data_IF_052366104259
#
_entry.id   IF_052366104259
#
_cell.length_a   1.000
_cell.length_b   1.000
_cell.length_c   1.000
_cell.angle_alpha   90.00
_cell.angle_beta   90.00
_cell.angle_gamma   90.00
#
_symmetry.space_group_name_H-M   'P 1'
#
loop_
_entity.id
_entity.type
_entity.pdbx_description
1 polymer ?
#
# COMPACT_ATOMS: atom_id res chain seq x y z
N UNK A 1 21.81 4.33 8.55
CA UNK A 1 21.53 2.77 8.82
C UNK A 1 21.68 2.32 7.38
N UNK A 2 22.58 1.19 7.53
CA UNK A 2 23.16 0.06 6.79
C UNK A 2 21.69 0.06 5.52
N UNK A 3 22.07 -0.48 4.13
CA UNK A 3 21.21 -0.25 3.50
C UNK A 3 20.60 -2.05 3.56
N UNK A 4 21.36 -2.90 4.09
CA UNK A 4 20.64 -4.17 4.43
C UNK A 4 20.06 -4.25 5.56
N UNK A 5 20.39 -3.49 6.62
CA UNK A 5 19.28 -3.10 7.66
C UNK A 5 17.99 -2.78 7.21
N UNK A 6 18.10 -2.03 6.41
CA UNK A 6 16.78 -0.74 6.29
C UNK A 6 16.06 -1.87 5.15
N UNK A 7 17.03 -3.01 4.43
CA UNK A 7 16.00 -4.43 3.84
C UNK A 7 15.26 -4.94 4.86
N UNK A 8 16.28 -5.43 5.52
CA UNK A 8 15.61 -6.12 6.65
C UNK A 8 14.14 -5.91 7.62
N UNK A 9 14.16 -4.48 7.93
CA UNK A 9 13.17 -3.66 8.80
C UNK A 9 12.00 -3.97 7.72
N UNK A 10 12.21 -3.52 6.83
CA UNK A 10 11.45 -2.87 5.85
C UNK A 10 11.00 -4.21 5.32
N UNK A 11 11.51 -4.88 5.35
CA UNK A 11 10.52 -6.87 4.76
C UNK A 11 10.00 -7.15 5.51
N UNK A 12 10.13 -7.11 6.98
CA UNK A 12 9.07 -7.25 7.79
C UNK A 12 7.83 -6.54 8.15
N UNK A 13 8.10 -5.49 7.83
CA UNK A 13 6.97 -4.19 7.54
C UNK A 13 5.88 -4.41 6.39
N UNK A 14 6.74 -4.60 5.05
CA UNK A 14 5.79 -4.64 4.10
C UNK A 14 5.48 -6.22 4.21
N UNK A 15 5.75 -7.47 4.65
CA UNK A 15 5.31 -8.85 4.86
C UNK A 15 4.12 -8.56 5.82
N UNK A 16 3.95 -7.61 7.20
CA UNK A 16 2.95 -7.79 7.70
C UNK A 16 1.31 -7.19 7.35
N UNK A 17 1.82 -5.84 6.23
CA UNK A 17 1.16 -5.04 5.28
C UNK A 17 0.58 -6.66 4.14
N UNK A 18 1.81 -7.55 3.84
CA UNK A 18 0.77 -8.63 2.67
C UNK A 18 -0.14 -9.12 3.47
N UNK A 19 0.29 -9.98 4.59
CA UNK A 19 -0.89 -10.71 5.60
C UNK A 19 -1.79 -9.76 5.62
N UNK A 20 -1.89 -8.73 6.03
CA UNK A 20 -3.13 -7.93 6.73
C UNK A 20 -4.21 -7.81 5.18
N UNK A 21 -3.69 -7.33 4.03
CA UNK A 21 -4.00 -7.27 2.87
C UNK A 21 -4.66 -8.95 2.52
N UNK A 22 -3.77 -9.77 2.51
CA UNK A 22 -4.39 -11.31 1.87
C UNK A 22 -5.47 -11.80 2.79
N UNK A 23 -5.46 -11.25 3.89
CA UNK A 23 -6.65 -12.09 5.01
C UNK A 23 -7.83 -11.59 4.46
N UNK A 24 -7.59 -10.42 3.66
CA UNK A 24 -9.21 -9.68 3.82
C UNK A 24 -9.54 -9.77 2.06
N UNK A 25 -8.46 -9.83 1.15
CA UNK A 25 -8.41 -10.13 0.09
C UNK A 25 -8.53 -11.01 -1.26
N UNK A 26 -8.22 -12.33 -0.26
CA UNK A 26 -7.85 -13.31 -0.96
C UNK A 26 -6.52 -13.44 -1.72
N UNK A 27 -5.97 -12.26 -2.06
CA UNK A 27 -4.79 -11.95 -2.39
C UNK A 27 -4.07 -10.20 -2.45
N UNK A 28 -2.86 -10.75 -1.97
CA UNK A 28 -1.65 -9.75 -2.00
C UNK A 28 -0.30 -9.69 -2.38
N UNK A 29 -0.13 -8.56 -3.18
CA UNK A 29 1.18 -8.60 -3.76
C UNK A 29 2.52 -8.05 -2.90
N UNK A 30 3.62 -8.01 -2.43
CA UNK A 30 4.16 -6.88 -1.75
C UNK A 30 5.01 -6.52 -2.56
N UNK A 31 4.99 -5.02 -2.11
CA UNK A 31 5.55 -3.96 -3.15
C UNK A 31 7.17 -3.73 -2.72
N UNK A 32 7.19 -2.49 -2.07
CA UNK A 32 8.52 -2.22 -0.94
C UNK A 32 8.85 -2.39 0.05
N UNK A 33 10.18 -3.09 0.20
CA UNK A 33 10.41 -3.08 1.76
C UNK A 33 11.25 -1.67 1.83
N UNK A 34 12.07 -0.55 0.85
CA UNK A 34 13.00 0.18 0.71
C UNK A 34 12.47 1.65 0.40
N UNK A 35 11.76 2.29 0.84
CA UNK A 35 11.99 3.99 0.52
C UNK A 35 13.76 5.25 -0.14
N UNK A 36 13.81 5.24 -0.58
CA UNK A 36 14.73 6.35 -0.89
C UNK A 36 14.71 7.82 -0.78
N UNK A 37 15.05 8.49 0.03
CA UNK A 37 15.05 9.49 0.38
C UNK A 37 16.38 10.52 0.32
N UNK A 38 16.85 11.46 -0.69
CA UNK A 38 18.08 12.63 -0.84
C UNK A 38 19.12 11.26 -0.99
N UNK A 39 18.90 10.46 -1.72
CA UNK A 39 20.22 9.50 -2.24
C UNK A 39 20.17 8.15 -0.81
N UNK A 40 19.40 8.81 0.04
CA UNK A 40 19.96 7.18 1.07
C UNK A 40 18.66 6.23 0.90
N UNK A 41 18.86 4.72 1.53
CA UNK A 41 17.75 3.84 1.89
C UNK A 41 17.38 4.03 3.33
N UNK A 42 16.31 3.82 3.18
CA UNK A 42 15.19 3.96 4.37
C UNK A 42 14.14 2.34 4.48
N UNK A 43 14.21 1.66 5.54
CA UNK A 43 12.91 0.89 5.00
C UNK A 43 11.18 2.23 4.75
N UNK A 44 10.61 1.21 4.22
CA UNK A 44 9.43 1.48 4.04
C UNK A 44 8.11 1.76 5.91
N UNK A 45 7.93 2.43 6.41
CA UNK A 45 7.17 3.10 7.53
C UNK A 45 6.56 1.63 8.04
N UNK A 46 5.67 2.31 9.41
CA UNK A 46 6.18 1.32 9.92
C UNK A 46 3.75 1.55 9.80
N UNK A 47 3.49 2.32 9.91
CA UNK A 47 1.90 2.30 10.10
C UNK A 47 1.33 1.94 8.55
N UNK A 48 0.22 0.71 8.67
CA UNK A 48 -0.34 0.70 7.23
C UNK A 48 -1.61 1.33 7.09
N UNK A 49 -1.93 1.92 6.22
CA UNK A 49 -2.99 2.89 5.70
C UNK A 49 -3.39 2.53 4.31
N UNK A 50 -4.81 2.80 4.78
CA UNK A 50 -5.55 1.67 2.91
C UNK A 50 -5.52 3.14 1.87
N UNK A 51 -5.80 2.46 0.94
CA UNK A 51 -5.43 4.10 -0.19
C UNK A 51 -5.91 2.76 -1.96
N UNK A 52 -6.81 3.38 -2.41
CA UNK A 52 -7.26 2.93 -3.73
C UNK A 52 -6.39 3.73 -4.99
N UNK A 53 -5.73 3.31 -6.09
CA UNK A 53 -5.41 3.62 -7.28
C UNK A 53 -6.01 2.97 -8.38
N UNK A 54 -6.34 3.68 -9.59
CA UNK A 54 -6.75 3.31 -10.56
C UNK A 54 -5.59 3.11 -12.03
N UNK A 55 -5.64 2.28 -12.38
CA UNK A 55 -5.36 1.96 -13.86
C UNK A 55 -5.88 1.46 -14.59
N UNK A 56 -5.22 1.25 -16.10
CA UNK A 56 -6.00 0.63 -17.24
C UNK A 56 -6.93 -0.24 -16.90
N UNK A 57 -6.56 -1.89 -16.01
CA UNK A 57 -7.03 -2.50 -15.97
C UNK A 57 -8.05 -2.79 -14.73
N UNK A 58 -8.22 -1.68 -14.41
CA UNK A 58 -9.10 -1.47 -13.08
C UNK A 58 -8.75 -0.78 -11.94
N UNK A 59 -9.55 -1.24 -10.49
CA UNK A 59 -8.72 -0.56 -9.22
C UNK A 59 -7.98 -1.53 -8.52
N UNK A 60 -6.63 -0.90 -7.80
CA UNK A 60 -5.95 -1.18 -7.07
C UNK A 60 -6.48 -0.89 -5.53
N UNK A 61 -6.24 -1.69 -4.73
CA UNK A 61 -6.32 -1.47 -2.72
C UNK A 61 -4.89 -1.58 -3.03
N UNK A 62 -4.76 -0.23 -1.82
CA UNK A 62 -3.26 -0.37 -1.72
C UNK A 62 -3.34 -0.51 0.08
N UNK A 63 -2.25 -0.86 0.55
CA UNK A 63 -1.19 -0.48 1.82
C UNK A 63 0.01 0.27 1.78
N UNK A 64 -0.26 1.20 2.36
CA UNK A 64 0.95 2.24 2.32
C UNK A 64 1.64 2.62 3.74
N UNK A 65 2.47 3.00 3.47
CA UNK A 65 3.62 3.88 5.04
C UNK A 65 2.90 5.31 4.58
N UNK A 66 2.90 6.15 5.84
CA UNK A 66 2.53 7.44 6.29
C UNK A 66 3.23 8.23 5.25
N UNK A 67 3.91 8.28 4.36
CA UNK A 67 4.71 8.39 3.63
C UNK A 67 4.00 8.54 1.51
N UNK A 68 3.00 7.91 1.70
CA UNK A 68 2.43 6.90 0.90
C UNK A 68 3.62 6.34 -0.16
N UNK A 69 4.28 5.61 0.34
CA UNK A 69 4.87 4.36 -0.10
C UNK A 69 4.58 2.67 -0.02
N UNK A 70 4.44 2.19 -0.90
CA UNK A 70 3.30 0.92 -1.30
C UNK A 70 4.19 -0.23 -0.28
N UNK A 71 3.34 -1.08 0.21
CA UNK A 71 3.69 -1.91 1.16
C UNK A 71 3.30 -3.30 0.26
N UNK A 72 1.77 -3.12 0.09
CA UNK A 72 1.16 -4.52 -0.28
C UNK A 72 -0.02 -4.28 -1.16
N UNK A 73 -0.31 -4.66 -2.38
CA UNK A 73 -1.15 -4.31 -3.53
C UNK A 73 -1.88 -5.79 -3.81
N UNK A 74 -3.10 -5.58 -3.95
CA UNK A 74 -4.41 -5.93 -4.60
C UNK A 74 -3.60 -6.69 -5.92
N UNK A 75 -4.35 -7.70 -6.95
CA UNK A 75 -4.39 -7.41 -8.30
C UNK A 75 -5.34 -6.23 -8.60
N UNK A 76 -5.45 -6.11 -10.23
CA UNK A 76 -6.37 -4.83 -10.25
C UNK A 76 -7.40 -5.70 -10.09
N UNK A 77 -8.53 -4.60 -9.34
CA UNK A 77 -10.38 -5.58 -9.25
C UNK A 77 -11.38 -4.27 -9.78
N UNK A 78 -12.81 -4.72 -10.27
CA UNK A 78 -13.48 -4.30 -10.53
C UNK A 78 -13.96 -3.28 -9.38
N UNK A 79 -14.47 -2.12 -10.00
CA UNK A 79 -14.80 -1.02 -8.64
C UNK A 79 -16.12 -1.07 -7.40
N UNK A 80 -16.66 -2.34 -7.52
CA UNK A 80 -17.22 -2.58 -6.45
C UNK A 80 -16.45 -3.42 -5.88
N UNK A 81 -16.04 -4.17 -6.07
CA UNK A 81 -14.68 -5.40 -5.29
C UNK A 81 -13.83 -4.39 -4.51
N UNK A 82 -13.09 -3.54 -5.49
CA UNK A 82 -12.49 -2.53 -4.53
C UNK A 82 -12.81 -1.91 -3.51
N UNK A 83 -14.23 -1.23 -3.52
CA UNK A 83 -14.71 -0.66 -2.34
C UNK A 83 -15.27 -1.77 -1.51
N UNK A 84 -15.99 -3.03 -1.79
CA UNK A 84 -16.20 -3.93 -1.29
C UNK A 84 -14.84 -4.48 0.01
N UNK A 85 -13.45 -4.37 -0.39
CA UNK A 85 -12.29 -4.66 0.10
C UNK A 85 -11.57 -3.58 1.21
N UNK A 86 -11.66 -2.23 -0.17
CA UNK A 86 -11.30 -1.00 0.98
C UNK A 86 -12.46 -0.89 2.02
N UNK A 87 -13.74 -1.18 2.38
CA UNK A 87 -14.19 -1.32 3.57
C UNK A 87 -13.99 -1.98 4.79
N UNK A 88 -13.72 -3.52 4.19
CA UNK A 88 -13.43 -4.42 4.67
C UNK A 88 -12.41 -4.34 5.55
N UNK A 89 -11.09 -3.34 4.87
CA UNK A 89 -9.77 -3.14 5.83
C UNK A 89 -10.45 -1.74 6.79
N UNK A 90 -11.06 -0.58 6.08
CA UNK A 90 -11.63 -0.16 7.51
C UNK A 90 -11.94 -0.46 8.60
N UNK A 91 -12.91 -1.75 8.08
CA UNK A 91 -13.46 -2.03 9.51
C UNK A 91 -12.74 -2.99 10.66
N UNK A 92 -11.13 -3.62 9.87
CA UNK A 92 -10.06 -3.85 10.43
C UNK A 92 -9.64 -3.63 11.21
N UNK A 93 -9.60 -2.01 11.08
CA UNK A 93 -9.36 -0.55 12.00
C UNK A 93 -7.89 -0.26 11.14
N UNK A 94 -7.54 -0.51 10.47
CA UNK A 94 -6.81 0.21 9.46
C UNK A 94 -6.92 1.77 8.25
N UNK A 95 -7.09 2.42 8.75
CA UNK A 95 -6.88 3.78 8.64
C UNK A 95 -6.93 4.43 7.25
N UNK A 96 -7.91 5.39 6.69
CA UNK A 96 -7.54 5.86 5.06
C UNK A 96 -6.33 6.79 5.17
N UNK A 97 -5.44 6.19 4.21
CA UNK A 97 -4.29 7.19 3.62
C UNK A 97 -4.74 8.24 3.26
N UNK A 98 -4.75 10.00 3.74
CA UNK A 98 -5.21 11.02 3.99
C UNK A 98 -3.91 11.71 2.19
N UNK A 99 -3.30 10.89 2.16
CA UNK A 99 -2.58 11.84 0.64
C UNK A 99 -3.14 11.40 -0.32
N UNK A 100 -2.93 12.32 -1.66
CA UNK A 100 -3.65 12.77 -2.76
C UNK A 100 -2.73 11.83 -3.97
N UNK A 101 -1.64 11.23 -3.34
CA UNK A 101 -0.46 10.70 -4.57
C UNK A 101 0.20 9.16 -3.54
N UNK A 102 0.67 8.11 -4.48
CA UNK A 102 1.20 7.03 -3.83
C UNK A 102 2.41 7.16 -4.62
N UNK A 103 3.40 6.21 -3.75
CA UNK A 103 4.88 6.28 -4.96
C UNK A 103 5.07 4.55 -4.46
N UNK A 104 5.11 4.17 -6.23
CA UNK A 104 5.74 3.16 -6.31
C UNK A 104 6.80 2.56 -6.76
N UNK A 105 8.01 2.28 -6.52
CA UNK A 105 9.18 2.34 -7.62
C UNK A 105 9.35 4.09 -7.84
N UNK A 106 9.09 4.43 -9.03
CA UNK A 106 9.70 5.48 -9.69
C UNK A 106 8.62 6.29 -9.88
N UNK A 107 7.57 5.70 -9.96
CA UNK A 107 5.80 6.02 -10.61
C UNK A 107 5.93 6.62 -9.23
N UNK A 108 4.40 7.97 -9.86
CA UNK A 108 3.83 8.67 -8.85
C UNK A 108 2.03 8.16 -9.42
N UNK A 109 1.16 7.71 -8.48
CA UNK A 109 0.05 6.97 -9.03
C UNK A 109 -1.31 8.36 -7.65
N UNK A 110 -2.07 8.91 -8.38
CA UNK A 110 -3.32 9.66 -7.87
C UNK A 110 -3.98 8.44 -6.67
N UNK A 111 -4.35 8.94 -5.87
CA UNK A 111 -5.39 8.45 -4.73
C UNK A 111 -6.85 8.49 -5.51
N UNK A 112 -7.60 7.50 -5.68
CA UNK A 112 -8.99 7.38 -6.46
C UNK A 112 -10.09 7.19 -4.99
N UNK A 113 -9.68 6.56 -4.07
CA UNK A 113 -10.30 5.91 -2.99
C UNK A 113 -11.91 6.83 -2.94
N UNK A 114 -11.91 8.27 -2.96
CA UNK A 114 -13.45 9.04 -2.95
C UNK A 114 -14.23 8.27 -4.06
N UNK A 115 -13.76 8.13 -5.08
CA UNK A 115 -14.16 7.57 -6.10
C UNK A 115 -15.44 6.34 -5.65
N UNK A 116 -14.66 5.60 -4.73
CA UNK A 116 -15.32 4.37 -4.50
C UNK A 116 -16.41 4.56 -2.76
N UNK A 117 -17.01 5.82 -2.40
CA UNK A 117 -17.60 6.30 -2.04
C UNK A 117 -19.43 6.59 -2.27
#
# INVERSE_FOLDING_TARGET
MQYFQAVQIGRQRANKAQMALFEIAGFSMLTLTTKKIDGKFFPVGEESLVTVIKIDDGYVTILVDEGGFTKAQTKPLEKEEARKIFNKVLDSGITEFSGKEIKIWADTYPTVQDQLK
#
